data_IF_899966876713
#
_entry.id   IF_899966876713
#
_cell.length_a   1.000
_cell.length_b   1.000
_cell.length_c   1.000
_cell.angle_alpha   90.00
_cell.angle_beta   90.00
_cell.angle_gamma   90.00
#
_symmetry.space_group_name_H-M   'P 1'
#
loop_
_entity.id
_entity.type
_entity.pdbx_description
1 polymer ?
#
# COMPACT_ATOMS: atom_id res chain seq x y z
N UNK A 1 -26.07 -17.10 70.60
CA UNK A 1 -24.49 -17.06 69.64
C UNK A 1 -23.52 -16.86 70.10
N UNK A 2 -22.90 -18.53 69.95
CA UNK A 2 -21.76 -18.92 70.01
C UNK A 2 -21.20 -19.37 68.65
N UNK A 3 -20.15 -20.01 68.03
CA UNK A 3 -18.70 -20.32 68.67
C UNK A 3 -17.69 -20.36 67.93
N UNK A 4 -16.42 -20.54 67.90
CA UNK A 4 -15.40 -20.85 67.12
C UNK A 4 -15.49 -22.45 66.55
N UNK A 5 -14.91 -23.22 65.79
CA UNK A 5 -13.87 -23.99 66.00
C UNK A 5 -13.48 -25.10 64.83
N UNK A 6 -12.04 -25.64 64.58
CA UNK A 6 -11.21 -25.83 63.68
C UNK A 6 -11.89 -27.14 63.56
N UNK A 7 -10.65 -28.38 63.05
CA UNK A 7 -10.34 -29.82 62.64
C UNK A 7 -10.88 -30.26 61.83
N UNK A 8 -9.67 -30.97 60.64
CA UNK A 8 -8.64 -32.06 60.30
C UNK A 8 -9.58 -33.30 60.00
N UNK A 9 -8.49 -34.09 59.24
CA UNK A 9 -8.31 -35.43 59.38
C UNK A 9 -9.76 -36.06 58.47
N UNK A 10 -9.89 -37.49 57.86
CA UNK A 10 -8.55 -38.00 56.59
C UNK A 10 -9.68 -38.97 55.41
N UNK A 11 -8.39 -39.47 54.92
CA UNK A 11 -8.14 -40.43 53.86
C UNK A 11 -9.61 -41.47 54.64
N UNK A 12 -9.91 -42.47 53.17
CA UNK A 12 -9.04 -43.76 53.05
C UNK A 12 -10.54 -44.48 51.95
N UNK A 13 -9.58 -45.07 51.19
CA UNK A 13 -9.68 -46.59 50.19
C UNK A 13 -11.15 -46.33 49.07
N UNK A 14 -11.29 -46.45 47.96
CA UNK A 14 -10.21 -47.88 47.05
C UNK A 14 -11.44 -48.30 46.39
N UNK A 15 -10.82 -49.23 45.56
CA UNK A 15 -11.60 -50.49 44.24
C UNK A 15 -13.00 -50.23 43.79
N UNK A 16 -12.88 -50.08 42.68
CA UNK A 16 -13.33 -51.22 42.04
C UNK A 16 -13.76 -50.77 40.40
N UNK A 17 -12.74 -51.94 39.77
CA UNK A 17 -13.31 -51.86 38.09
C UNK A 17 -14.84 -52.81 37.64
N UNK A 18 -15.25 -53.06 36.53
CA UNK A 18 -14.34 -52.88 35.67
C UNK A 18 -15.51 -52.34 34.19
N UNK A 19 -14.85 -52.63 33.11
CA UNK A 19 -16.23 -52.65 32.12
C UNK A 19 -16.74 -52.11 30.78
N UNK A 20 -15.68 -51.44 30.13
CA UNK A 20 -16.40 -51.35 28.52
C UNK A 20 -17.34 -51.31 28.55
N UNK A 21 -17.98 -50.28 27.82
CA UNK A 21 -18.95 -49.82 26.40
C UNK A 21 -19.88 -49.10 26.88
N UNK A 22 -20.17 -47.83 25.75
CA UNK A 22 -20.78 -46.90 25.61
C UNK A 22 -20.27 -45.41 24.86
N UNK A 23 -20.23 -45.06 23.63
CA UNK A 23 -19.94 -43.83 22.95
C UNK A 23 -20.32 -42.41 24.22
N UNK A 24 -19.03 -41.35 23.95
CA UNK A 24 -19.00 -40.99 24.64
C UNK A 24 -20.23 -39.28 23.77
N UNK A 25 -21.07 -38.64 24.40
CA UNK A 25 -21.67 -37.76 23.57
C UNK A 25 -20.89 -36.55 22.63
N UNK A 26 -21.82 -35.74 22.13
CA UNK A 26 -21.59 -34.82 21.48
C UNK A 26 -21.46 -33.84 22.84
N UNK A 27 -20.02 -32.91 23.20
CA UNK A 27 -20.22 -31.69 23.87
C UNK A 27 -18.46 -30.58 22.50
N UNK A 28 -18.83 -30.20 21.66
CA UNK A 28 -18.23 -29.00 21.20
C UNK A 28 -16.90 -28.25 22.27
N UNK A 29 -15.96 -28.23 20.90
CA UNK A 29 -15.15 -27.77 20.45
C UNK A 29 -14.48 -27.58 19.03
N UNK A 30 -15.45 -26.48 18.49
CA UNK A 30 -14.46 -26.38 16.75
C UNK A 30 -13.42 -25.83 16.41
N UNK A 31 -12.36 -27.14 16.62
CA UNK A 31 -11.22 -26.98 16.02
C UNK A 31 -11.43 -26.51 14.28
N UNK A 32 -11.36 -25.28 14.08
CA UNK A 32 -10.97 -24.98 12.60
C UNK A 32 -9.66 -25.74 12.49
N UNK A 33 -9.83 -26.12 11.38
CA UNK A 33 -8.62 -27.00 10.59
C UNK A 33 -7.95 -24.93 9.68
N UNK A 34 -6.77 -24.61 10.23
CA UNK A 34 -6.21 -23.67 9.16
C UNK A 34 -5.24 -24.27 8.53
N UNK A 35 -6.00 -24.49 7.19
CA UNK A 35 -4.82 -24.89 6.20
C UNK A 35 -3.92 -23.71 5.86
N UNK A 36 -3.09 -23.62 6.13
CA UNK A 36 -1.84 -22.81 5.67
C UNK A 36 -1.90 -23.39 4.28
N UNK A 37 -2.35 -21.91 3.57
CA UNK A 37 -1.83 -22.16 1.99
C UNK A 37 -0.92 -20.75 1.85
N UNK A 38 0.73 -20.66 1.74
CA UNK A 38 0.98 -20.20 1.39
C UNK A 38 0.93 -19.74 0.24
N UNK A 39 0.37 -17.96 0.24
CA UNK A 39 0.14 -17.71 -1.23
C UNK A 39 1.30 -16.77 -1.14
N UNK A 40 2.29 -17.06 -2.10
CA UNK A 40 3.41 -15.94 -2.41
C UNK A 40 2.78 -15.10 -3.59
N UNK A 41 2.55 -13.93 -3.08
CA UNK A 41 2.51 -12.65 -4.07
C UNK A 41 3.76 -12.27 -3.93
N UNK A 42 4.16 -12.69 -5.55
CA UNK A 42 5.29 -11.91 -6.07
C UNK A 42 4.61 -10.88 -6.65
N UNK A 43 5.08 -9.76 -5.98
CA UNK A 43 4.47 -8.53 -6.85
C UNK A 43 5.79 -7.33 -6.45
N UNK A 44 6.85 -6.52 -7.44
CA UNK A 44 7.06 -5.69 -7.57
C UNK A 44 8.48 -5.89 -6.62
N UNK A 45 9.87 -6.67 -7.25
CA UNK A 45 10.90 -6.11 -7.48
C UNK A 45 11.22 -5.66 -8.83
N UNK A 46 11.85 -4.70 -9.46
CA UNK A 46 11.94 -4.35 -11.06
C UNK A 46 11.20 -3.11 -11.83
N UNK A 47 11.29 -2.35 -11.03
CA UNK A 47 10.93 -0.93 -11.89
C UNK A 47 12.63 0.05 -12.45
N UNK A 48 13.86 -0.26 -12.61
CA UNK A 48 14.71 0.11 -12.59
C UNK A 48 15.77 -1.31 -13.73
N UNK A 49 15.17 -2.11 -15.08
CA UNK A 49 15.91 -2.33 -15.85
C UNK A 49 15.27 -2.55 -16.92
N UNK A 50 15.86 -2.60 -18.03
CA UNK A 50 15.59 -2.35 -19.57
C UNK A 50 15.19 -3.22 -20.18
N UNK A 51 14.20 -3.18 -20.96
CA UNK A 51 13.58 -4.43 -21.49
C UNK A 51 13.81 -5.67 -21.44
N UNK A 52 13.45 -6.84 -20.70
CA UNK A 52 13.22 -8.22 -20.38
C UNK A 52 11.90 -8.66 -21.29
N UNK A 53 11.70 -9.59 -21.57
CA UNK A 53 10.83 -10.18 -22.01
C UNK A 53 10.14 -10.77 -20.61
N UNK A 54 9.23 -10.34 -19.70
CA UNK A 54 9.18 -11.39 -18.58
C UNK A 54 8.22 -12.25 -18.67
N UNK A 55 9.03 -13.29 -18.43
CA UNK A 55 7.80 -15.04 -17.97
C UNK A 55 6.46 -14.37 -17.65
N UNK A 56 5.25 -15.07 -18.35
CA UNK A 56 3.87 -14.94 -17.74
C UNK A 56 3.88 -15.71 -16.72
N UNK A 57 3.21 -15.34 -15.66
CA UNK A 57 3.03 -15.85 -14.68
C UNK A 57 1.34 -16.52 -14.53
N UNK A 58 1.40 -17.95 -14.60
CA UNK A 58 0.29 -18.47 -15.23
C UNK A 58 -0.50 -18.32 -14.09
N UNK A 59 -0.18 -19.13 -12.94
CA UNK A 59 -0.18 -19.34 -11.86
C UNK A 59 -1.89 -18.00 -10.96
N UNK A 60 -1.78 -16.74 -11.99
CA UNK A 60 -2.95 -15.75 -11.67
C UNK A 60 -3.80 -15.83 -12.57
N UNK A 61 -3.96 -16.78 -13.45
CA UNK A 61 -4.85 -16.73 -14.63
C UNK A 61 -6.08 -17.48 -14.22
N UNK A 62 -7.18 -16.27 -14.30
CA UNK A 62 -8.50 -16.21 -13.43
C UNK A 62 -8.39 -16.27 -12.38
N UNK A 63 -7.64 -15.95 -11.93
CA UNK A 63 -7.91 -15.76 -9.97
C UNK A 63 -7.60 -13.83 -9.60
N UNK A 64 -6.69 -13.12 -10.06
CA UNK A 64 -6.95 -11.89 -9.86
C UNK A 64 -7.23 -11.21 -11.17
N UNK A 65 -7.45 -10.19 -10.82
CA UNK A 65 -6.89 -8.77 -11.69
C UNK A 65 -5.85 -8.45 -11.98
N UNK A 66 -5.76 -8.17 -13.17
CA UNK A 66 -3.71 -8.12 -13.59
C UNK A 66 -3.37 -6.23 -12.92
N UNK A 67 -2.34 -6.58 -12.04
CA UNK A 67 -2.12 -4.98 -11.45
C UNK A 67 -1.62 -3.77 -13.04
N UNK A 68 -1.77 -2.87 -12.84
CA UNK A 68 -1.83 -2.04 -14.10
C UNK A 68 -1.24 -0.80 -13.33
N UNK A 69 -0.40 -0.28 -14.23
CA UNK A 69 0.64 1.16 -13.58
C UNK A 69 0.87 1.68 -14.84
N UNK A 70 0.64 2.97 -13.89
CA UNK A 70 1.13 4.38 -14.46
C UNK A 70 3.18 4.90 -14.18
N UNK A 71 3.97 4.11 -15.26
CA UNK A 71 4.81 4.84 -14.88
C UNK A 71 5.22 6.30 -15.48
N UNK A 72 5.44 6.92 -14.00
CA UNK A 72 5.59 8.61 -14.54
C UNK A 72 7.04 8.80 -15.26
N UNK A 73 7.11 9.50 -16.40
CA UNK A 73 8.62 9.38 -16.93
C UNK A 73 9.10 10.38 -17.29
N UNK A 74 10.40 10.69 -17.54
CA UNK A 74 11.16 11.88 -17.92
C UNK A 74 11.15 12.91 -16.76
N UNK A 75 10.78 12.40 -15.32
CA UNK A 75 11.07 12.97 -13.83
C UNK A 75 12.10 12.80 -13.23
N UNK A 76 12.59 13.87 -13.05
CA UNK A 76 13.97 14.17 -12.04
C UNK A 76 13.81 13.43 -10.78
N UNK A 77 15.13 13.32 -10.10
CA UNK A 77 15.21 13.21 -8.67
C UNK A 77 14.42 14.39 -7.62
N UNK A 78 13.78 14.05 -7.01
CA UNK A 78 13.02 15.35 -6.53
C UNK A 78 12.96 15.31 -4.72
N UNK A 79 12.47 16.42 -4.32
CA UNK A 79 12.18 16.65 -2.73
C UNK A 79 11.20 16.72 -2.50
N UNK A 80 9.92 16.67 -3.38
CA UNK A 80 8.46 15.84 -2.76
C UNK A 80 7.80 15.29 -4.38
N UNK A 81 6.69 14.60 -4.11
CA UNK A 81 5.82 14.12 -5.30
C UNK A 81 4.23 14.38 -4.73
N UNK A 82 3.83 14.74 -5.34
CA UNK A 82 2.14 15.48 -5.45
C UNK A 82 1.42 14.63 -6.51
N UNK A 83 0.29 13.74 -5.91
CA UNK A 83 -0.56 13.41 -7.07
C UNK A 83 -1.60 13.65 -6.65
N UNK A 84 -3.25 13.33 -7.13
CA UNK A 84 -4.45 13.13 -7.04
C UNK A 84 -4.94 11.67 -7.55
N UNK A 85 -6.11 11.40 -6.46
CA UNK A 85 -7.15 10.06 -7.22
C UNK A 85 -8.55 10.55 -6.59
N UNK A 86 -9.20 10.12 -8.00
CA UNK A 86 -10.58 10.30 -8.31
C UNK A 86 -10.54 8.74 -8.35
N UNK A 87 -11.54 7.88 -7.34
CA UNK A 87 -11.75 6.56 -7.67
C UNK A 87 -13.03 6.85 -8.33
N UNK A 88 -13.40 5.59 -9.25
CA UNK A 88 -14.66 5.72 -10.49
C UNK A 88 -15.33 4.19 -9.61
N UNK A 89 -14.37 3.28 -9.36
CA UNK A 89 -15.11 1.98 -9.42
C UNK A 89 -14.01 1.28 -8.10
N UNK A 90 -14.08 0.78 -7.40
CA UNK A 90 -13.72 0.20 -6.68
C UNK A 90 -14.37 -1.64 -6.20
N UNK A 91 -13.75 -2.36 -5.61
CA UNK A 91 -13.93 -3.52 -5.25
C UNK A 91 -13.41 -3.97 -3.64
N UNK A 92 -13.69 -4.62 -3.27
CA UNK A 92 -12.84 -5.52 -1.77
C UNK A 92 -11.51 -6.06 -2.20
N UNK A 93 -11.06 -5.88 -1.61
CA UNK A 93 -9.30 -6.01 -1.45
C UNK A 93 -8.85 -4.95 -3.08
N UNK A 94 -8.82 -4.04 -3.20
CA UNK A 94 -8.41 -3.02 -3.74
C UNK A 94 -7.65 -1.96 -3.63
N UNK A 95 -6.20 -1.71 -4.18
CA UNK A 95 -4.83 -0.70 -4.01
C UNK A 95 -5.23 0.45 -4.75
N UNK A 96 -5.34 1.42 -4.65
CA UNK A 96 -4.99 2.86 -5.69
C UNK A 96 -3.87 3.01 -4.76
N UNK A 97 -3.00 2.87 -5.51
CA UNK A 97 -1.67 3.61 -5.44
C UNK A 97 -1.26 4.83 -6.18
N UNK A 98 -1.30 6.14 -4.96
CA UNK A 98 -1.35 7.30 -5.71
C UNK A 98 0.18 8.00 -5.70
N UNK A 99 1.11 8.08 -4.88
CA UNK A 99 2.13 8.38 -5.01
C UNK A 99 3.18 6.79 -4.81
N UNK A 100 3.58 6.09 -5.22
CA UNK A 100 4.66 5.50 -6.20
C UNK A 100 6.18 6.04 -5.71
N UNK A 101 7.13 5.40 -5.39
CA UNK A 101 8.85 5.81 -5.72
C UNK A 101 9.47 4.57 -5.59
N UNK A 102 10.79 4.69 -5.68
CA UNK A 102 11.47 3.92 -5.75
C UNK A 102 11.87 3.27 -4.42
N UNK A 103 11.64 3.76 -3.05
CA UNK A 103 11.54 3.50 -1.50
C UNK A 103 10.33 2.84 -1.06
N UNK A 104 8.58 3.18 -1.61
CA UNK A 104 8.03 3.12 -1.04
C UNK A 104 6.41 3.35 -1.92
N UNK A 105 5.33 3.53 -1.73
CA UNK A 105 4.12 3.98 -2.00
C UNK A 105 3.49 4.36 -1.04
N UNK A 106 1.99 5.03 -1.34
CA UNK A 106 1.60 5.47 -0.74
C UNK A 106 -0.09 5.74 -1.52
N UNK A 107 -0.71 5.62 -0.85
CA UNK A 107 -2.28 5.67 -1.29
C UNK A 107 -3.75 5.28 -0.32
N UNK A 108 -4.61 4.46 -1.29
CA UNK A 108 -5.71 3.96 -0.61
C UNK A 108 -5.96 2.90 -0.62
N UNK A 109 -6.99 2.18 0.00
CA UNK A 109 -7.45 0.80 -0.08
C UNK A 109 -8.90 0.63 0.98
N UNK A 110 -9.59 -0.27 -0.07
CA UNK A 110 -10.12 -0.85 0.58
C UNK A 110 -9.93 -2.33 0.67
N UNK A 111 -10.52 -2.33 2.08
CA UNK A 111 -9.99 -3.65 2.53
C UNK A 111 -11.30 -4.94 2.34
N UNK A 112 -9.85 -6.24 2.39
CA UNK A 112 -11.58 -7.15 2.30
C UNK A 112 -12.79 -6.89 3.25
N UNK A 113 -13.12 -6.04 4.28
CA UNK A 113 -14.33 -6.73 4.86
C UNK A 113 -14.73 -5.22 4.71
N UNK A 114 -14.56 -4.36 3.74
CA UNK A 114 -14.92 -2.65 3.28
C UNK A 114 -14.80 -2.16 3.93
N UNK A 115 -13.48 -1.77 5.18
CA UNK A 115 -13.37 -0.92 5.58
C UNK A 115 -12.12 -0.47 4.94
N UNK A 116 -12.01 0.66 4.49
CA UNK A 116 -11.05 1.77 3.99
C UNK A 116 -9.70 2.65 4.72
N UNK A 117 -8.93 2.82 4.22
CA UNK A 117 -7.80 3.09 4.87
C UNK A 117 -6.77 3.50 3.96
N UNK A 118 -6.00 4.76 4.67
CA UNK A 118 -4.94 5.26 3.68
C UNK A 118 -3.50 4.52 4.06
N UNK A 119 -2.66 4.05 3.61
CA UNK A 119 -1.30 3.29 3.78
C UNK A 119 -0.35 4.15 2.76
N UNK A 120 0.44 4.16 3.96
CA UNK A 120 2.12 4.71 3.45
C UNK A 120 3.23 3.23 3.77
N UNK A 121 3.76 3.14 2.81
CA UNK A 121 4.70 2.30 3.31
C UNK A 121 6.58 2.37 2.73
N UNK A 122 7.06 2.23 3.37
CA UNK A 122 9.04 2.48 3.12
C UNK A 122 9.36 1.38 3.19
N UNK A 123 10.39 1.38 2.47
CA UNK A 123 10.68 -0.43 2.16
C UNK A 123 12.33 0.16 3.27
N UNK A 124 12.30 -1.77 4.04
CA UNK A 124 14.19 -1.29 4.32
C UNK A 124 15.05 -2.02 3.05
N UNK A 125 16.08 -1.75 3.28
CA UNK A 125 17.45 -1.89 2.24
C UNK A 125 17.75 -3.44 2.37
N UNK A 126 17.89 -3.56 1.31
CA UNK A 126 17.75 -5.33 1.06
C UNK A 126 16.70 -6.20 0.06
N UNK A 127 16.67 -6.82 0.73
CA UNK A 127 15.86 -8.04 -0.59
C UNK A 127 15.11 -9.12 0.72
N UNK A 128 15.40 -9.07 1.79
CA UNK A 128 15.04 -9.84 2.80
C UNK A 128 13.37 -9.71 2.68
N UNK A 129 12.57 -11.41 2.81
CA UNK A 129 11.61 -11.18 3.23
C UNK A 129 11.00 -11.72 4.08
N UNK A 130 11.65 -11.87 5.35
CA UNK A 130 11.12 -11.94 6.65
C UNK A 130 11.31 -10.77 7.62
N UNK A 131 10.28 -9.86 7.85
CA UNK A 131 10.86 -8.58 8.56
C UNK A 131 11.28 -9.04 10.16
N UNK A 132 10.99 -9.90 10.66
CA UNK A 132 11.94 -10.08 12.08
C UNK A 132 13.16 -10.63 12.07
N UNK A 133 14.29 -11.05 10.79
CA UNK A 133 14.79 -11.16 10.40
C UNK A 133 16.33 -9.91 9.76
N UNK A 134 15.71 -8.69 10.13
CA UNK A 134 16.35 -7.68 9.44
C UNK A 134 16.83 -7.17 10.80
N UNK A 135 18.22 -6.88 10.76
CA UNK A 135 19.08 -6.46 11.68
C UNK A 135 18.28 -4.90 12.14
N UNK A 136 17.86 -4.47 13.36
CA UNK A 136 17.96 -3.47 13.95
C UNK A 136 18.19 -2.23 13.16
N UNK A 137 19.28 -1.88 13.36
CA UNK A 137 20.84 -0.97 12.93
C UNK A 137 19.94 -0.72 10.82
N UNK A 138 19.54 -2.09 10.43
CA UNK A 138 18.97 -1.47 8.95
C UNK A 138 17.74 -1.47 8.60
N UNK A 139 16.76 -1.90 9.80
CA UNK A 139 15.48 -1.06 9.72
C UNK A 139 15.30 -0.12 9.46
N UNK A 140 13.76 0.36 8.67
CA UNK A 140 12.95 1.66 8.68
C UNK A 140 12.71 1.97 10.17
N UNK A 141 13.35 3.74 10.00
CA UNK A 141 12.88 3.71 11.78
C UNK A 141 11.84 4.83 11.85
N UNK A 142 10.34 4.59 12.55
CA UNK A 142 9.80 5.70 12.84
C UNK A 142 10.03 6.90 13.33
N UNK A 143 9.84 8.32 12.79
CA UNK A 143 10.45 9.57 13.52
C UNK A 143 9.20 10.48 13.20
N UNK A 144 7.60 9.80 13.21
CA UNK A 144 6.93 10.63 13.74
C UNK A 144 5.77 9.83 13.16
N UNK A 145 4.17 10.42 13.81
CA UNK A 145 3.46 9.38 13.70
C UNK A 145 2.07 10.12 13.91
N UNK A 146 1.18 10.81 13.30
CA UNK A 146 -0.11 11.16 13.92
C UNK A 146 -1.19 10.19 14.90
N UNK A 147 -1.55 11.09 15.90
CA UNK A 147 -2.02 10.17 16.52
C UNK A 147 -3.28 9.03 16.35
N UNK A 148 -4.05 9.38 15.38
CA UNK A 148 -4.85 8.36 14.51
C UNK A 148 -4.48 7.57 13.68
N UNK A 149 -2.64 7.19 13.68
CA UNK A 149 -2.28 6.39 12.91
C UNK A 149 -1.56 5.37 13.39
N UNK A 150 -2.11 4.10 12.86
CA UNK A 150 -1.28 2.79 12.92
C UNK A 150 -0.52 2.52 12.48
N UNK A 151 1.25 2.25 13.24
CA UNK A 151 2.17 1.76 12.59
C UNK A 151 2.79 -0.07 12.83
N UNK A 152 3.02 -0.62 11.84
CA UNK A 152 3.60 -1.87 11.78
C UNK A 152 4.84 -1.69 10.96
N UNK A 153 5.42 -3.51 11.08
CA UNK A 153 6.21 -3.89 10.06
C UNK A 153 5.76 -4.85 8.68
N UNK A 154 6.59 -4.89 7.72
CA UNK A 154 5.86 -6.06 6.61
C UNK A 154 6.86 -6.76 6.37
N UNK A 155 6.33 -8.20 5.10
CA UNK A 155 7.28 -9.06 4.74
C UNK A 155 6.65 -9.31 3.82
N UNK A 156 7.01 -10.34 3.38
CA UNK A 156 6.92 -11.76 1.94
C UNK A 156 7.05 -10.64 1.16
N UNK A 157 7.13 -9.49 0.63
CA UNK A 157 7.13 -8.85 -0.54
C UNK A 157 8.22 -7.56 -0.64
N UNK A 158 9.57 -8.21 -0.04
CA UNK A 158 10.66 -7.38 0.93
C UNK A 158 9.70 -7.06 2.15
N UNK A 159 10.53 -6.20 3.04
CA UNK A 159 10.62 -6.17 4.44
C UNK A 159 10.54 -4.60 4.73
N UNK A 160 9.77 -3.84 5.42
CA UNK A 160 9.72 -2.51 5.76
C UNK A 160 8.75 -1.75 6.87
N UNK A 161 8.90 -0.49 7.24
CA UNK A 161 7.70 0.10 7.65
C UNK A 161 6.34 0.81 6.88
N UNK A 162 5.22 0.22 7.76
CA UNK A 162 4.15 1.14 6.86
C UNK A 162 2.89 1.28 8.13
N UNK A 163 2.26 2.05 7.52
CA UNK A 163 1.36 2.84 8.20
C UNK A 163 -0.12 2.41 7.94
N UNK A 164 -1.32 3.42 8.45
CA UNK A 164 -2.48 3.03 8.26
C UNK A 164 -3.43 4.36 8.80
N UNK A 165 -4.32 5.12 8.22
CA UNK A 165 -4.87 5.63 8.52
C UNK A 165 -6.52 5.22 8.34
N UNK A 166 -7.44 4.76 9.15
CA UNK A 166 -8.69 4.37 8.88
C UNK A 166 -9.43 5.82 8.86
N UNK A 167 -9.73 5.78 7.13
CA UNK A 167 -10.18 7.10 6.69
C UNK A 167 -11.24 6.71 5.45
N UNK A 168 -12.64 6.52 5.87
CA UNK A 168 -13.92 5.88 5.01
C UNK A 168 -14.04 7.02 3.82
N UNK A 169 -12.98 6.64 3.05
CA UNK A 169 -12.93 7.66 1.78
C UNK A 169 -13.61 6.77 0.89
N UNK A 170 -14.85 7.99 -0.33
CA UNK A 170 -16.07 7.78 -1.18
C UNK A 170 -15.27 7.38 -2.58
N UNK A 171 -16.03 6.50 -3.22
CA UNK A 171 -16.08 6.62 -4.53
C UNK A 171 -16.94 7.52 -5.27
N UNK A 172 -16.17 8.46 -6.43
CA UNK A 172 -16.53 9.41 -6.86
C UNK A 172 -16.24 10.61 -6.31
N UNK A 173 -15.05 11.02 -5.56
CA UNK A 173 -14.55 11.72 -4.74
C UNK A 173 -12.85 11.94 -4.96
N UNK A 174 -12.30 12.91 -4.70
CA UNK A 174 -10.72 13.18 -5.20
C UNK A 174 -10.35 13.51 -3.87
N UNK A 175 -9.15 13.14 -4.06
CA UNK A 175 -8.37 12.32 -2.76
C UNK A 175 -7.24 13.24 -3.45
N UNK A 176 -6.11 13.88 -2.53
CA UNK A 176 -4.67 14.79 -2.72
C UNK A 176 -3.93 14.31 -1.87
N UNK A 177 -2.43 13.71 -2.32
CA UNK A 177 -1.42 12.75 -1.72
C UNK A 177 -0.14 13.85 -1.89
N UNK A 178 0.66 13.84 -0.99
CA UNK A 178 2.12 14.22 -1.04
C UNK A 178 2.75 13.30 -0.17
N UNK A 179 4.16 13.40 -0.93
CA UNK A 179 5.56 12.90 -0.63
C UNK A 179 6.38 13.55 -0.15
N UNK A 180 7.25 13.61 0.91
CA UNK A 180 8.34 14.36 0.79
C UNK A 180 9.55 13.72 1.04
N UNK A 181 10.87 14.11 0.58
CA UNK A 181 12.16 13.50 0.96
C UNK A 181 13.19 14.38 1.45
N UNK A 182 13.89 14.14 2.78
CA UNK A 182 15.19 14.72 2.80
C UNK A 182 16.27 13.72 3.67
N UNK A 183 17.71 14.18 3.11
CA UNK A 183 18.68 13.38 3.53
C UNK A 183 19.01 13.94 5.02
N UNK A 184 19.56 12.20 6.12
CA UNK A 184 19.80 12.75 7.11
C UNK A 184 21.02 11.76 7.30
N UNK A 185 22.32 11.96 6.60
CA UNK A 185 23.38 11.33 7.00
C UNK A 185 23.30 10.36 6.05
N UNK A 186 23.02 9.34 6.41
CA UNK A 186 23.40 8.20 5.35
C UNK A 186 21.88 7.32 5.19
N UNK A 187 21.23 8.05 5.62
CA UNK A 187 19.72 7.96 5.24
C UNK A 187 18.85 8.83 4.80
N UNK A 188 17.65 8.06 4.34
CA UNK A 188 16.61 9.35 3.68
C UNK A 188 15.09 9.44 4.42
N UNK A 189 14.64 10.37 4.80
CA UNK A 189 13.49 10.72 5.65
C UNK A 189 12.57 11.01 5.04
N UNK A 190 11.18 9.76 4.51
CA UNK A 190 10.35 10.04 3.63
C UNK A 190 9.05 10.57 5.04
N UNK A 191 8.33 11.16 4.41
CA UNK A 191 7.21 11.94 4.95
C UNK A 191 5.81 11.83 3.97
N UNK A 192 4.64 11.45 4.89
CA UNK A 192 3.53 11.12 4.17
C UNK A 192 2.51 12.26 4.16
N UNK A 193 1.87 13.38 3.28
CA UNK A 193 0.61 14.05 4.10
C UNK A 193 -0.31 13.98 3.19
N UNK A 194 -1.16 14.24 3.64
CA UNK A 194 -3.14 14.20 2.67
C UNK A 194 -4.02 15.34 3.24
N UNK A 195 -4.73 16.04 1.95
CA UNK A 195 -5.37 16.74 2.32
C UNK A 195 -6.98 16.05 2.95
N UNK A 196 -7.06 16.11 4.51
CA UNK A 196 -8.21 16.04 4.38
C UNK A 196 -9.50 16.73 4.16
N UNK A 197 -10.57 16.19 3.49
CA UNK A 197 -11.25 16.99 2.50
C UNK A 197 -12.56 17.83 3.35
N UNK A 198 -12.96 16.97 5.01
CA UNK A 198 -13.88 17.66 5.96
C UNK A 198 -13.53 18.71 6.52
N UNK A 199 -11.76 18.59 6.85
CA UNK A 199 -11.16 19.45 8.16
C UNK A 199 -10.76 20.72 6.88
N UNK A 200 -10.55 20.50 5.90
CA UNK A 200 -10.07 21.01 4.67
C UNK A 200 -8.34 21.65 5.15
N UNK A 201 -7.81 20.57 5.71
CA UNK A 201 -6.36 20.93 5.83
C UNK A 201 -5.55 19.83 5.38
N UNK A 202 -4.27 20.11 5.36
CA UNK A 202 -3.05 19.46 5.36
C UNK A 202 -2.70 18.22 6.35
N UNK A 203 -2.54 16.92 6.37
CA UNK A 203 -1.92 16.28 7.78
C UNK A 203 -0.95 15.62 7.04
N UNK A 204 0.21 15.88 8.10
CA UNK A 204 1.07 15.48 8.16
C UNK A 204 1.60 13.34 9.27
N UNK A 205 0.96 12.53 8.06
CA UNK A 205 0.65 11.37 9.11
C UNK A 205 2.01 10.86 9.53
N UNK A 206 2.79 10.61 8.70
CA UNK A 206 4.16 9.89 9.27
C UNK A 206 4.97 10.36 8.70
N UNK A 207 6.59 10.20 9.00
CA UNK A 207 8.01 10.06 8.99
C UNK A 207 9.12 8.75 8.95
N UNK A 208 8.82 8.02 7.71
CA UNK A 208 10.03 6.77 8.14
C UNK A 208 11.15 7.20 7.57
N UNK A 209 12.69 6.68 8.29
CA UNK A 209 13.70 7.13 7.84
C UNK A 209 14.45 5.56 7.42
N UNK A 210 14.97 5.05 6.44
CA UNK A 210 15.50 4.36 6.10
C UNK A 210 17.17 4.63 5.08
N UNK A 211 17.96 3.45 5.36
CA UNK A 211 18.94 3.19 4.56
C UNK A 211 19.27 3.78 3.39
N UNK A 212 19.60 4.15 2.46
CA UNK A 212 19.73 5.13 1.27
C UNK A 212 20.56 6.36 1.06
N UNK A 213 21.96 5.70 0.82
CA UNK A 213 22.81 6.61 1.18
C UNK A 213 22.49 7.61 -0.40
N UNK A 214 22.36 9.13 -0.69
CA UNK A 214 22.41 9.75 -1.64
C UNK A 214 20.83 9.60 -2.27
N UNK A 215 19.95 9.36 -2.16
CA UNK A 215 18.90 8.92 -2.97
C UNK A 215 17.44 9.48 -2.18
N UNK A 216 16.62 10.84 -3.15
CA UNK A 216 15.40 11.32 -2.60
C UNK A 216 14.54 10.85 -3.51
N UNK A 217 13.06 10.63 -3.81
CA UNK A 217 12.41 10.61 -4.72
C UNK A 217 13.07 10.54 -5.77
N UNK A 218 12.40 9.29 -6.78
CA UNK A 218 12.62 9.15 -7.62
C UNK A 218 11.85 8.01 -8.32
N UNK A 219 11.94 7.47 -9.82
CA UNK A 219 11.09 6.14 -10.02
C UNK A 219 9.28 6.60 -9.90
N UNK A 220 8.76 7.21 -9.96
CA UNK A 220 7.93 7.63 -9.32
C UNK A 220 6.74 6.95 -10.26
N UNK A 221 5.36 5.71 -9.46
CA UNK A 221 4.33 5.89 -10.08
C UNK A 221 2.98 5.57 -9.43
N UNK A 222 2.16 5.49 -10.26
CA UNK A 222 0.86 4.90 -9.24
C UNK A 222 0.01 3.53 -10.05
N UNK A 223 -0.67 3.16 -8.96
CA UNK A 223 -1.32 1.96 -9.72
C UNK A 223 -2.82 1.33 -9.39
N UNK A 224 -3.05 0.25 -9.80
CA UNK A 224 -4.84 -0.72 -9.13
C UNK A 224 -4.02 -1.52 -9.08
N UNK A 225 -4.64 -1.91 -7.93
CA UNK A 225 -4.21 -3.24 -7.69
C UNK A 225 -5.64 -4.50 -7.26
N UNK A 226 -5.39 -5.48 -7.41
CA UNK A 226 -6.39 -6.44 -6.88
C UNK A 226 -5.53 -7.58 -6.42
N UNK A 227 -5.75 -7.20 -4.40
CA UNK A 227 -5.12 -7.95 -3.70
C UNK A 227 -6.06 -9.33 -2.59
N UNK A 228 -7.45 -8.77 -3.13
CA UNK A 228 -8.13 -10.20 -3.25
C UNK A 228 -8.20 -11.51 -3.83
N UNK A 229 -7.92 -11.48 -4.65
CA UNK A 229 -7.58 -12.97 -5.60
C UNK A 229 -7.81 -13.81 -5.29
N UNK A 230 -9.43 -13.69 -5.43
CA UNK A 230 -10.46 -14.84 -5.39
C UNK A 230 -11.66 -14.97 -6.85
N UNK A 231 -10.83 -14.88 -8.03
CA UNK A 231 -11.87 -15.33 -8.88
C UNK A 231 -13.05 -14.50 -9.14
N UNK A 232 -13.48 -14.30 -7.89
CA UNK A 232 -14.87 -13.64 -8.28
C UNK A 232 -14.31 -12.09 -7.66
N UNK A 233 -13.19 -11.49 -7.33
CA UNK A 233 -12.35 -10.35 -7.31
C UNK A 233 -12.71 -9.57 -8.52
N UNK A 234 -11.18 -10.91 -9.93
CA UNK A 234 -11.15 -10.87 -11.04
C UNK A 234 -12.25 -10.12 -11.76
N UNK A 235 -13.94 -10.51 -11.54
CA UNK A 235 -14.86 -10.14 -12.16
C UNK A 235 -15.27 -8.90 -11.71
N UNK A 236 -14.74 -8.01 -11.01
CA UNK A 236 -15.31 -6.78 -10.85
C UNK A 236 -14.14 -5.57 -10.90
N UNK A 237 -14.55 -4.65 -11.40
CA UNK A 237 -13.77 -3.72 -12.59
C UNK A 237 -13.41 -2.80 -11.49
N UNK A 238 -12.23 -2.14 -11.33
CA UNK A 238 -11.79 -1.45 -10.63
C UNK A 238 -11.22 -0.14 -11.55
N UNK A 239 -11.37 1.67 -11.36
CA UNK A 239 -11.45 2.46 -12.17
C UNK A 239 -10.89 3.50 -11.14
N UNK A 240 -9.49 4.34 -11.86
CA UNK A 240 -9.16 5.39 -11.06
C UNK A 240 -8.67 6.53 -12.03
N UNK A 241 -8.52 8.06 -11.69
CA UNK A 241 -8.06 8.96 -12.69
C UNK A 241 -7.05 9.51 -11.60
N UNK A 242 -5.70 9.80 -12.08
CA UNK A 242 -4.74 10.48 -11.79
C UNK A 242 -4.66 11.56 -12.44
N UNK A 243 -5.07 12.59 -11.55
CA UNK A 243 -4.84 14.01 -12.19
C UNK A 243 -4.02 14.72 -12.43
N UNK A 244 -3.36 14.76 -11.33
CA UNK A 244 -2.04 15.80 -11.13
C UNK A 244 -0.69 16.03 -10.50
N UNK A 245 -0.29 14.88 -11.31
CA UNK A 245 1.42 14.71 -10.82
C UNK A 245 2.12 15.72 -10.83
N UNK A 246 2.54 15.65 -9.92
CA UNK A 246 4.10 17.43 -9.88
C UNK A 246 5.14 17.12 -9.02
N UNK A 247 6.03 16.99 -8.80
CA UNK A 247 7.33 16.87 -8.23
C UNK A 247 7.98 18.52 -8.16
N UNK A 248 8.40 18.33 -6.90
CA UNK A 248 9.32 19.68 -6.34
C UNK A 248 10.45 19.11 -6.31
N UNK A 249 11.35 20.38 -7.24
CA UNK A 249 12.60 20.03 -7.57
C UNK A 249 13.37 20.42 -6.45
N UNK A 250 14.87 19.77 -6.94
CA UNK A 250 15.97 20.45 -5.32
C UNK A 250 15.71 21.74 -4.96
N UNK A 251 15.67 22.51 -6.28
CA UNK A 251 16.26 24.09 -6.46
C UNK A 251 14.22 24.44 -5.45
N UNK A 252 13.78 23.70 -5.31
CA UNK A 252 12.14 24.40 -4.75
C UNK A 252 11.16 24.46 -5.76
N UNK A 253 11.71 24.70 -7.09
CA UNK A 253 10.32 24.38 -8.01
C UNK A 253 9.78 23.44 -8.41
N UNK A 254 8.50 23.70 -8.50
CA UNK A 254 7.23 22.79 -9.00
C UNK A 254 7.24 22.42 -10.40
N UNK A 255 7.39 20.91 -10.40
CA UNK A 255 7.42 20.94 -12.09
C UNK A 255 6.40 19.98 -12.54
N UNK A 256 5.13 19.52 -13.48
CA UNK A 256 4.39 18.97 -13.77
C UNK A 256 4.75 17.61 -14.33
N UNK A 257 4.55 16.52 -14.47
CA UNK A 257 4.74 15.02 -14.85
C UNK A 257 3.40 14.84 -15.97
N UNK A 258 4.53 14.80 -17.06
CA UNK A 258 3.69 15.23 -18.27
C UNK A 258 3.39 13.54 -18.37
N UNK A 259 4.21 13.05 -18.24
CA UNK A 259 4.57 11.60 -19.61
C UNK A 259 4.21 10.22 -18.66
N UNK A 260 3.27 9.12 -18.75
CA UNK A 260 3.34 7.89 -18.36
C UNK A 260 2.93 6.62 -18.98
N UNK A 261 4.63 5.92 -18.75
CA UNK A 261 4.01 4.37 -19.71
C UNK A 261 3.23 3.41 -18.90
N UNK A 262 2.07 3.14 -19.84
CA UNK A 262 1.67 2.18 -19.04
C UNK A 262 1.81 1.14 -18.90
N UNK A 263 2.09 0.14 -18.00
CA UNK A 263 2.47 -1.13 -17.57
C UNK A 263 1.73 -2.19 -17.07
N UNK A 264 1.92 -3.36 -16.82
CA UNK A 264 1.25 -4.12 -15.69
C UNK A 264 2.32 -5.07 -15.27
N UNK A 265 1.38 -5.72 -13.99
CA UNK A 265 2.41 -6.90 -13.52
C UNK A 265 2.59 -8.04 -14.67
N UNK A 266 2.74 -9.50 -14.12
CA UNK A 266 3.26 -10.90 -14.90
C UNK A 266 2.16 -11.55 -15.02
N UNK A 267 1.01 -10.89 -14.53
CA UNK A 267 -0.53 -11.65 -14.49
C UNK A 267 -0.52 -11.89 -15.65
N UNK A 268 -1.20 -12.86 -16.40
CA UNK A 268 -1.65 -12.82 -17.89
C UNK A 268 -3.16 -12.41 -18.31
N UNK A 269 -3.51 -11.93 -17.41
CA UNK A 269 -5.29 -11.26 -17.54
C UNK A 269 -5.31 -10.12 -18.32
N UNK A 270 -5.95 -10.18 -19.67
CA UNK A 270 -6.04 -8.66 -20.75
C UNK A 270 -7.04 -7.99 -20.63
N UNK A 271 -8.30 -7.59 -19.20
CA UNK A 271 -9.35 -7.07 -19.25
C UNK A 271 -8.18 -5.62 -17.84
N UNK A 272 -7.43 -4.87 -19.23
CA UNK A 272 -6.50 -4.24 -18.23
C UNK A 272 -7.46 -2.69 -19.17
N UNK A 273 -6.78 -1.59 -18.81
CA UNK A 273 -6.95 -0.28 -20.03
C UNK A 273 -6.01 0.77 -19.59
N UNK A 274 -5.40 1.64 -19.79
CA UNK A 274 -5.37 3.05 -19.25
C UNK A 274 -5.28 4.20 -20.62
N UNK A 275 -5.81 5.47 -20.37
CA UNK A 275 -5.83 6.17 -21.34
C UNK A 275 -5.96 7.66 -20.53
N UNK A 276 -6.25 9.01 -21.54
CA UNK A 276 -6.52 10.04 -21.24
C UNK A 276 -8.31 9.86 -21.15
N UNK A 277 -8.51 10.80 -19.91
CA UNK A 277 -10.01 11.30 -19.42
C UNK A 277 -9.66 12.39 -19.15
N UNK A 278 -10.17 13.57 -20.11
CA UNK A 278 -10.55 14.59 -19.66
C UNK A 278 -8.90 15.94 -19.19
N UNK A 279 -7.61 15.24 -19.84
CA UNK A 279 -6.46 15.45 -19.71
C UNK A 279 -5.86 14.85 -18.02
N UNK A 280 -6.76 13.60 -17.96
CA UNK A 280 -6.13 12.76 -16.31
C UNK A 280 -5.80 11.50 -17.04
N UNK A 281 -4.94 10.94 -16.22
CA UNK A 281 -4.38 9.86 -16.77
C UNK A 281 -5.47 8.74 -16.02
N UNK A 282 -5.86 7.69 -16.49
CA UNK A 282 -6.45 6.82 -15.56
C UNK A 282 -6.11 5.45 -16.15
N UNK A 283 -6.53 4.61 -14.80
CA UNK A 283 -6.17 2.93 -15.31
C UNK A 283 -6.92 2.08 -14.90
N UNK A 284 -7.58 1.28 -15.16
CA UNK A 284 -8.49 0.14 -14.96
C UNK A 284 -8.12 -1.16 -15.41
N UNK A 285 -8.56 -2.08 -14.72
CA UNK A 285 -8.75 -3.32 -14.28
C UNK A 285 -9.53 -4.13 -13.97
N UNK A 286 -9.79 -5.88 -14.29
CA UNK A 286 -10.62 -6.48 -14.19
C UNK A 286 -12.07 -6.04 -14.67
N UNK A 287 -13.12 -6.79 -14.81
CA UNK A 287 -14.33 -7.55 -15.31
C UNK A 287 -14.07 -7.73 -16.61
N UNK A 288 -15.48 -6.97 -17.33
CA UNK A 288 -15.07 -6.99 -18.86
C UNK A 288 -14.50 -5.93 -19.75
N UNK A 289 -13.73 -5.50 -18.75
CA UNK A 289 -13.02 -4.50 -19.62
C UNK A 289 -12.00 -4.83 -21.13
N UNK A 290 -11.84 -4.02 -21.82
CA UNK A 290 -11.32 -4.68 -23.28
C UNK A 290 -10.07 -3.33 -23.50
N UNK A 291 -9.10 -3.60 -24.11
CA UNK A 291 -7.89 -2.79 -23.69
C UNK A 291 -7.86 -2.16 -25.29
N UNK A 292 -8.68 -0.74 -25.20
CA UNK A 292 -9.04 -0.05 -26.33
C UNK A 292 -8.29 1.50 -26.38
N UNK A 293 -7.78 1.86 -25.35
CA UNK A 293 -7.23 3.35 -25.44
C UNK A 293 -5.82 2.99 -25.99
N UNK A 294 -4.59 2.49 -24.66
CA UNK A 294 -3.43 2.64 -24.91
C UNK A 294 -2.79 1.02 -24.63
N UNK A 295 -2.32 0.92 -25.78
CA UNK A 295 -1.46 -1.02 -25.55
C UNK A 295 -0.69 -0.59 -24.48
N UNK A 296 -0.55 -1.65 -23.65
CA UNK A 296 0.16 -2.00 -22.90
C UNK A 296 1.45 -1.71 -23.41
N UNK A 297 2.65 -1.18 -22.54
CA UNK A 297 4.30 -0.58 -22.75
C UNK A 297 4.26 0.86 -23.06
N UNK A 298 3.08 1.50 -24.16
CA UNK A 298 3.21 2.65 -24.03
C UNK A 298 2.86 3.69 -23.49
N UNK A 299 3.64 5.23 -24.43
CA UNK A 299 3.28 6.17 -23.41
C UNK A 299 1.99 7.15 -23.33
N UNK A 300 1.77 7.07 -22.19
CA UNK A 300 0.53 8.47 -22.35
C UNK A 300 1.07 10.06 -22.11
N UNK A 301 0.57 10.88 -22.81
CA UNK A 301 1.37 12.03 -22.80
C UNK A 301 0.05 13.06 -22.73
N UNK A 302 0.52 13.80 -21.58
CA UNK A 302 -0.82 14.86 -20.92
C UNK A 302 -0.01 16.05 -21.62
N UNK A 303 -1.11 17.01 -22.61
CA UNK A 303 -0.83 18.42 -23.30
C UNK A 303 -1.43 19.23 -22.04
N UNK A 304 -0.56 20.45 -22.27
CA UNK A 304 -1.40 21.69 -22.14
C UNK A 304 -1.80 21.06 -20.17
N UNK A 305 -0.80 21.05 -19.84
CA UNK A 305 -0.82 20.82 -18.09
C UNK A 305 0.43 21.57 -17.52
N UNK A 306 -0.74 22.68 -16.72
CA UNK A 306 -0.20 23.78 -15.63
C UNK A 306 0.05 22.98 -14.42
N UNK A 307 1.11 23.01 -13.28
CA UNK A 307 1.24 23.22 -12.41
C UNK A 307 0.37 23.53 -11.15
N UNK A 308 -0.97 22.88 -10.65
CA UNK A 308 -1.33 23.11 -9.83
C UNK A 308 -1.45 22.11 -8.66
N UNK A 309 0.41 22.98 -8.04
CA UNK A 309 -0.15 22.22 -6.36
C UNK A 309 -0.80 23.34 -5.24
N UNK A 310 -1.53 22.87 -4.68
CA UNK A 310 -2.01 23.62 -4.07
C UNK A 310 -1.44 24.73 -2.80
N UNK A 311 -1.40 25.50 -2.17
CA UNK A 311 -0.07 26.24 -1.55
C UNK A 311 -0.61 25.78 0.30
N UNK A 312 -1.67 24.99 0.53
CA UNK A 312 -1.58 24.40 2.17
C UNK A 312 -0.75 23.15 1.67
N UNK A 313 -0.59 22.93 0.35
CA UNK A 313 0.57 21.68 0.19
C UNK A 313 2.09 21.88 0.00
N UNK A 314 2.54 23.23 -0.65
CA UNK A 314 3.39 23.97 -0.66
C UNK A 314 3.85 24.09 0.79
N UNK A 315 2.93 24.36 1.19
CA UNK A 315 3.13 24.61 2.59
C UNK A 315 3.46 23.98 3.90
N UNK A 316 3.15 23.19 3.98
CA UNK A 316 3.38 21.80 4.99
C UNK A 316 4.32 21.27 4.51
N UNK A 317 4.45 20.94 3.13
CA UNK A 317 5.97 20.79 2.66
C UNK A 317 7.19 20.94 3.08
N UNK A 318 7.57 22.29 2.64
CA UNK A 318 8.30 23.27 2.85
C UNK A 318 8.86 23.16 4.67
N UNK A 319 7.38 23.84 5.61
CA UNK A 319 7.89 23.85 6.56
C UNK A 319 8.25 22.05 7.73
N UNK A 320 8.12 21.20 6.93
CA UNK A 320 8.36 19.90 7.27
C UNK A 320 9.86 19.82 6.69
N UNK A 321 10.42 20.30 5.25
CA UNK A 321 11.67 20.54 4.74
C UNK A 321 12.74 20.83 5.50
N UNK A 322 12.29 22.23 5.84
CA UNK A 322 12.90 23.29 7.04
C UNK A 322 13.04 22.33 8.39
N UNK A 323 12.63 21.87 8.93
CA UNK A 323 12.63 21.46 10.32
C UNK A 323 13.63 20.84 10.59
N UNK A 324 13.86 21.10 12.09
CA UNK A 324 15.24 20.06 12.03
C UNK A 324 15.22 18.59 12.00
N UNK A 325 16.26 18.16 11.62
CA UNK A 325 16.14 16.61 11.40
C UNK A 325 16.02 15.98 12.86
N UNK A 326 15.69 14.40 12.83
CA UNK A 326 15.68 13.76 13.96
C UNK A 326 16.53 12.42 14.06
#
# INVERSE_FOLDING_TARGET
MASETATMVSEMSGYFGPGNDSRPELNDRSEFMFGKRLQYSLMLLFLLRGVDAFAVDKSLEGIACRSVHLAWAEVPDATAFYNEAHVQQSADGTYFAVCGFSRGYYGIQELYDGRKVIIFSVWDPGKQNNPNEVDEAQRVKLLYNHPDVTVRRFGNEGTGGQSFLNFDWKVGQTYRFAVAARRNTNRTEYASFFFHPDKKEWLHLVTFSTLTPDTLLKGYYSFVEDFRRNRESAQKTRTALFSNPAVRQIDGQWSPVRKARFTADSNPAVNINAGLRDGQCYLSTGGEISNTDTPLNYFITRTNVETVVPEGAEQVIRAWLESPLK
#
